data_IF_937591537633
#
_entry.id   IF_937591537633
#
_cell.length_a   1.000
_cell.length_b   1.000
_cell.length_c   1.000
_cell.angle_alpha   90.00
_cell.angle_beta   90.00
_cell.angle_gamma   90.00
#
_symmetry.space_group_name_H-M   'P 1'
#
loop_
_entity.id
_entity.type
_entity.pdbx_description
1 polymer ?
#
# COMPACT_ATOMS: atom_id res chain seq x y z
N UNK A 1 -19.24 -27.46 7.11
CA UNK A 1 -18.30 -26.28 7.00
C UNK A 1 -18.53 -25.05 6.05
N UNK A 2 -18.71 -23.80 6.42
CA UNK A 2 -19.11 -22.99 5.60
C UNK A 2 -17.72 -22.70 4.91
N UNK A 3 -18.12 -22.46 3.45
CA UNK A 3 -17.07 -22.30 2.71
C UNK A 3 -16.59 -21.04 2.52
N UNK A 4 -15.86 -20.78 2.87
CA UNK A 4 -14.96 -19.51 3.62
C UNK A 4 -14.63 -18.21 2.55
N UNK A 5 -14.81 -18.90 1.13
CA UNK A 5 -14.80 -18.26 -0.27
C UNK A 5 -15.44 -17.21 -0.92
N UNK A 6 -15.38 -16.19 0.38
CA UNK A 6 -16.17 -14.77 0.66
C UNK A 6 -15.43 -14.32 -0.95
N UNK A 7 -16.35 -13.71 -1.63
CA UNK A 7 -15.87 -12.23 -3.17
C UNK A 7 -14.84 -11.61 -2.66
N UNK A 8 -15.07 -11.51 -1.13
CA UNK A 8 -13.61 -11.12 -0.99
C UNK A 8 -12.31 -11.50 -0.57
N UNK A 9 -12.20 -13.00 -0.02
CA UNK A 9 -11.06 -13.74 -0.02
C UNK A 9 -10.69 -13.95 -1.44
N UNK A 10 -11.55 -14.36 -2.16
CA UNK A 10 -11.02 -14.71 -3.75
C UNK A 10 -10.41 -13.38 -4.31
N UNK A 11 -10.48 -12.07 -3.90
CA UNK A 11 -10.46 -10.90 -4.71
C UNK A 11 -8.89 -10.57 -4.18
N UNK A 12 -9.16 -10.71 -2.74
CA UNK A 12 -7.78 -10.30 -1.92
C UNK A 12 -6.56 -12.02 -2.68
N UNK A 13 -6.96 -12.49 -2.51
CA UNK A 13 -5.99 -13.80 -3.48
C UNK A 13 -5.83 -13.69 -4.83
N UNK A 14 -6.75 -13.07 -5.61
CA UNK A 14 -6.55 -12.53 -6.91
C UNK A 14 -5.03 -11.32 -6.92
N UNK A 15 -5.49 -10.35 -5.84
CA UNK A 15 -4.82 -9.42 -6.10
C UNK A 15 -3.16 -9.64 -5.29
N UNK A 16 -2.69 -11.03 -4.69
CA UNK A 16 -2.17 -11.70 -4.44
C UNK A 16 -1.67 -12.05 -5.45
N UNK A 17 -2.06 -12.89 -6.37
CA UNK A 17 -1.58 -13.79 -7.25
C UNK A 17 -1.60 -13.15 -8.82
N UNK A 18 -2.14 -11.56 -8.10
CA UNK A 18 -1.32 -10.65 -10.19
C UNK A 18 -0.30 -10.42 -10.21
N UNK A 19 0.43 -10.51 -8.92
CA UNK A 19 2.06 -10.67 -9.29
C UNK A 19 2.54 -12.03 -9.81
N UNK A 20 1.74 -12.56 -10.50
CA UNK A 20 2.15 -13.92 -10.91
C UNK A 20 1.62 -14.08 -12.62
N UNK A 21 1.11 -13.14 -13.14
CA UNK A 21 0.84 -12.63 -14.67
C UNK A 21 1.65 -12.97 -15.45
N UNK A 22 2.67 -13.91 -15.41
CA UNK A 22 2.99 -14.63 -16.51
C UNK A 22 2.44 -15.36 -17.77
N UNK A 23 0.82 -16.02 -16.85
CA UNK A 23 0.36 -16.96 -17.97
C UNK A 23 -0.47 -15.70 -18.84
N UNK A 24 -0.74 -15.00 -17.98
CA UNK A 24 -2.19 -14.03 -19.02
C UNK A 24 -2.13 -13.21 -19.70
N UNK A 25 -0.79 -12.53 -19.99
CA UNK A 25 -0.17 -11.16 -20.79
C UNK A 25 0.59 -12.31 -22.31
N UNK A 26 -0.46 -11.31 -23.11
CA UNK A 26 -0.06 -11.98 -24.79
C UNK A 26 0.96 -10.88 -24.92
N UNK A 27 2.13 -11.81 -25.91
CA UNK A 27 2.99 -11.34 -26.45
C UNK A 27 3.36 -9.86 -26.82
N UNK A 28 2.52 -9.12 -27.14
CA UNK A 28 2.93 -7.46 -27.49
C UNK A 28 2.73 -6.91 -26.14
N UNK A 29 2.09 -6.95 -25.17
CA UNK A 29 2.16 -6.27 -24.09
C UNK A 29 3.18 -6.59 -23.04
N UNK A 30 3.85 -7.92 -23.33
CA UNK A 30 5.23 -8.08 -22.52
C UNK A 30 5.84 -7.02 -22.28
N UNK A 31 6.84 -6.40 -23.58
CA UNK A 31 7.43 -5.02 -22.84
C UNK A 31 6.86 -4.00 -22.11
N UNK A 32 5.84 -3.76 -21.87
CA UNK A 32 4.88 -2.51 -21.10
C UNK A 32 4.91 -3.41 -19.52
N UNK A 33 4.64 -4.64 -19.56
CA UNK A 33 3.93 -5.24 -18.41
C UNK A 33 5.19 -5.44 -17.58
N UNK A 34 6.41 -5.81 -17.96
CA UNK A 34 7.70 -6.14 -17.36
C UNK A 34 8.10 -4.75 -16.86
N UNK A 35 7.73 -4.04 -17.12
CA UNK A 35 7.87 -2.30 -16.30
C UNK A 35 7.10 -2.26 -14.91
N UNK A 36 5.96 -2.57 -15.42
CA UNK A 36 4.71 -2.74 -13.98
C UNK A 36 4.97 -3.55 -13.10
N UNK A 37 5.64 -4.72 -13.79
CA UNK A 37 6.06 -5.94 -12.97
C UNK A 37 7.67 -5.66 -11.75
N UNK A 38 8.18 -4.94 -12.60
CA UNK A 38 9.80 -4.04 -11.35
C UNK A 38 8.98 -3.23 -10.79
N UNK A 39 7.95 -1.92 -11.23
CA UNK A 39 7.62 -0.97 -9.93
C UNK A 39 6.57 -1.99 -9.16
N UNK A 40 6.00 -3.17 -9.30
CA UNK A 40 5.24 -4.02 -8.29
C UNK A 40 5.84 -4.72 -6.80
N UNK A 41 7.11 -5.31 -8.07
CA UNK A 41 8.23 -6.23 -6.82
C UNK A 41 8.50 -4.65 -6.15
N UNK A 42 9.13 -3.79 -7.05
CA UNK A 42 9.77 -2.35 -5.56
C UNK A 42 9.28 -2.30 -4.63
N UNK A 43 7.60 -2.60 -4.69
CA UNK A 43 6.75 -1.96 -3.96
C UNK A 43 6.35 -3.55 -3.12
N UNK A 44 6.39 -4.31 -3.63
CA UNK A 44 6.56 -5.77 -2.85
C UNK A 44 8.03 -5.48 -2.01
N UNK A 45 8.62 -5.16 -2.29
CA UNK A 45 10.20 -5.22 -1.05
C UNK A 45 10.44 -4.18 -0.58
N UNK A 46 10.07 -2.96 -1.24
CA UNK A 46 10.91 -1.97 -0.11
C UNK A 46 9.26 -0.71 -0.15
N UNK A 47 7.90 -0.80 -0.22
CA UNK A 47 6.86 -0.28 -0.39
C UNK A 47 6.56 -0.29 1.01
N UNK A 48 6.74 -1.39 1.64
CA UNK A 48 6.09 -1.41 2.94
C UNK A 48 6.70 -0.44 4.23
N UNK A 49 7.94 -0.39 3.76
CA UNK A 49 9.17 0.23 4.71
C UNK A 49 8.90 1.53 3.95
N UNK A 50 8.89 2.31 3.34
CA UNK A 50 9.03 3.77 2.84
C UNK A 50 7.41 3.89 2.88
N UNK A 51 6.61 3.59 2.87
CA UNK A 51 5.30 3.81 3.03
C UNK A 51 4.88 3.59 4.36
N UNK A 52 5.40 3.22 5.75
CA UNK A 52 5.45 2.79 6.95
C UNK A 52 6.50 4.16 7.64
N UNK A 53 7.68 4.74 6.95
CA UNK A 53 8.31 5.75 7.34
C UNK A 53 7.62 6.93 6.96
N UNK A 54 7.02 7.16 6.24
CA UNK A 54 6.06 8.69 5.69
C UNK A 54 4.47 8.04 6.57
N UNK A 55 4.17 7.17 6.91
CA UNK A 55 2.73 7.14 7.95
C UNK A 55 3.02 7.47 8.89
N UNK A 56 4.89 7.09 9.77
CA UNK A 56 5.39 7.86 10.47
C UNK A 56 5.45 9.08 10.81
N UNK A 57 5.75 9.69 9.99
CA UNK A 57 6.26 10.86 10.06
C UNK A 57 4.92 11.90 9.69
N UNK A 58 3.96 11.23 8.90
CA UNK A 58 2.83 11.88 8.99
C UNK A 58 2.15 11.68 10.26
N UNK A 59 2.24 10.60 10.84
CA UNK A 59 1.54 10.87 11.96
C UNK A 59 2.38 11.54 12.87
N UNK A 60 3.54 11.61 13.14
CA UNK A 60 4.35 12.53 13.82
C UNK A 60 3.38 14.29 14.20
N UNK A 61 3.89 14.34 12.44
CA UNK A 61 3.51 16.18 12.24
C UNK A 61 1.66 16.14 12.40
N UNK A 62 0.92 15.26 12.51
CA UNK A 62 -0.04 15.57 12.95
C UNK A 62 -0.31 15.80 14.45
N UNK A 63 -0.02 15.16 15.42
CA UNK A 63 1.02 14.96 16.42
C UNK A 63 0.77 16.06 17.05
N UNK A 64 2.25 16.50 16.67
CA UNK A 64 2.61 17.74 16.93
C UNK A 64 1.67 19.18 16.50
N UNK A 65 1.15 19.21 15.32
CA UNK A 65 0.01 19.99 15.19
C UNK A 65 -0.72 20.32 15.99
N UNK A 66 -1.40 19.32 16.05
CA UNK A 66 -2.85 18.86 17.20
C UNK A 66 -1.99 19.53 18.91
N UNK A 67 -0.83 19.50 19.14
CA UNK A 67 -0.83 19.74 20.63
C UNK A 67 -0.24 21.32 20.91
N UNK A 68 0.65 21.58 19.28
CA UNK A 68 0.56 23.30 19.50
C UNK A 68 -0.63 23.91 19.28
N UNK A 69 -1.91 23.41 18.62
CA UNK A 69 -3.21 24.18 18.15
C UNK A 69 -3.37 24.07 19.83
N UNK A 70 -3.57 22.78 20.42
CA UNK A 70 -4.10 22.77 21.70
C UNK A 70 -3.58 23.58 22.89
N UNK A 71 -2.38 23.74 22.82
CA UNK A 71 -1.59 25.00 23.48
C UNK A 71 -1.92 26.21 23.27
N UNK A 72 -1.59 26.65 21.82
CA UNK A 72 -2.77 27.79 21.89
C UNK A 72 -4.30 28.17 22.01
N UNK A 73 -4.89 26.90 22.40
CA UNK A 73 -6.65 27.16 22.41
C UNK A 73 -6.51 27.42 23.73
N UNK A 74 -5.40 26.73 24.44
CA UNK A 74 -5.60 26.64 26.01
C UNK A 74 -4.99 28.35 26.62
N UNK A 75 -4.73 28.82 25.59
CA UNK A 75 -3.40 30.08 25.90
C UNK A 75 -2.47 30.03 27.01
N UNK A 76 -1.90 28.85 26.59
CA UNK A 76 -0.69 28.26 27.42
C UNK A 76 0.53 29.13 27.00
N UNK A 77 0.49 29.68 25.52
CA UNK A 77 1.31 29.38 24.69
C UNK A 77 1.75 30.64 24.30
#
# INVERSE_FOLDING_TARGET
>A
MSDDSSPESIAEESMQQAGGLGEIVPEPLLPVWNQIEKVQAFRRTHGEKYVSVLELLTALTLTVGYVWWLLLFLEVL
#
